data_IF_266116989740
#
_entry.id   IF_266116989740
#
_cell.length_a   1.000
_cell.length_b   1.000
_cell.length_c   1.000
_cell.angle_alpha   90.00
_cell.angle_beta   90.00
_cell.angle_gamma   90.00
#
_symmetry.space_group_name_H-M   'P 1'
#
loop_
_entity.id
_entity.type
_entity.pdbx_description
1 polymer ?
#
# COMPACT_ATOMS: atom_id res chain seq x y z
N UNK A 1 -9.76 37.67 -14.77
CA UNK A 1 -9.81 36.36 -14.78
C UNK A 1 -10.92 35.40 -13.76
N UNK A 2 -11.64 34.79 -14.94
CA UNK A 2 -12.69 33.83 -14.43
C UNK A 2 -12.50 33.25 -13.67
N UNK A 3 -13.72 32.57 -12.41
CA UNK A 3 -13.71 31.69 -11.33
C UNK A 3 -13.61 29.60 -12.29
N UNK A 4 -14.39 30.28 -13.45
CA UNK A 4 -13.43 28.46 -14.04
C UNK A 4 -12.56 28.29 -14.98
N UNK A 5 -11.56 29.28 -14.36
CA UNK A 5 -10.04 28.78 -15.09
C UNK A 5 -8.87 28.24 -13.97
N UNK A 6 -9.65 28.93 -12.57
CA UNK A 6 -8.76 28.32 -11.15
C UNK A 6 -9.85 26.94 -10.74
N UNK A 7 -11.33 26.73 -11.45
CA UNK A 7 -11.39 25.27 -11.11
C UNK A 7 -10.50 24.35 -12.35
N UNK A 8 -10.60 24.67 -13.25
CA UNK A 8 -9.89 23.92 -14.22
C UNK A 8 -7.92 23.81 -13.79
N UNK A 9 -7.46 24.61 -13.47
CA UNK A 9 -6.26 24.77 -12.57
C UNK A 9 -6.36 23.35 -11.82
N UNK A 10 -7.41 23.62 -10.61
CA UNK A 10 -6.98 23.15 -9.14
C UNK A 10 -7.72 20.90 -9.73
N UNK A 11 -8.29 20.82 -10.81
CA UNK A 11 -8.98 19.59 -11.02
C UNK A 11 -7.32 18.97 -11.83
N UNK A 12 -6.51 19.80 -12.81
CA UNK A 12 -5.67 19.41 -13.28
C UNK A 12 -4.05 18.73 -12.62
N UNK A 13 -4.22 19.63 -11.47
CA UNK A 13 -3.18 19.44 -10.31
C UNK A 13 -3.54 18.49 -9.59
N UNK A 14 -4.49 17.88 -9.08
CA UNK A 14 -5.48 16.99 -8.51
C UNK A 14 -4.67 15.48 -9.51
N UNK A 15 -5.62 15.52 -10.44
CA UNK A 15 -5.40 14.44 -11.49
C UNK A 15 -3.80 13.96 -11.51
N UNK A 16 -2.94 15.19 -11.62
CA UNK A 16 -1.55 15.11 -11.84
C UNK A 16 -1.05 14.45 -10.96
N UNK A 17 -1.27 14.46 -9.33
CA UNK A 17 -1.05 13.92 -7.82
C UNK A 17 -1.17 13.00 -8.11
N UNK A 18 -2.70 12.41 -8.22
CA UNK A 18 -3.11 11.15 -8.59
C UNK A 18 -2.57 10.11 -9.32
N UNK A 19 -1.79 10.57 -10.38
CA UNK A 19 -1.53 9.63 -11.29
C UNK A 19 -0.17 9.19 -10.30
N UNK A 20 0.59 10.47 -9.90
CA UNK A 20 2.01 10.24 -9.43
C UNK A 20 1.97 9.12 -8.54
N UNK A 21 0.60 9.44 -7.58
CA UNK A 21 0.14 8.68 -6.54
C UNK A 21 0.07 7.20 -7.00
N UNK A 22 -0.17 6.50 -7.87
CA UNK A 22 -0.44 5.46 -8.84
C UNK A 22 0.38 5.09 -9.21
N UNK A 23 1.46 6.00 -9.97
CA UNK A 23 2.69 5.39 -10.01
C UNK A 23 3.87 4.64 -8.73
N UNK A 24 3.83 5.58 -7.53
CA UNK A 24 4.37 5.31 -6.88
C UNK A 24 3.51 4.17 -5.87
N UNK A 25 2.35 4.16 -6.02
CA UNK A 25 1.61 2.70 -5.18
C UNK A 25 2.23 1.36 -6.36
N UNK A 26 2.66 1.43 -7.03
CA UNK A 26 3.33 0.09 -7.97
C UNK A 26 4.26 -0.23 -7.74
N UNK A 27 5.55 1.09 -7.20
CA UNK A 27 6.59 0.39 -6.66
C UNK A 27 6.31 0.08 -5.06
N UNK A 28 5.44 0.97 -4.72
CA UNK A 28 5.18 0.12 -3.17
C UNK A 28 4.74 -1.08 -3.26
N UNK A 29 3.92 -1.70 -4.16
CA UNK A 29 3.34 -3.26 -4.20
C UNK A 29 4.57 -3.74 -4.50
N UNK A 30 5.26 -3.91 -5.68
CA UNK A 30 6.63 -4.37 -5.93
C UNK A 30 7.30 -5.10 -5.18
N UNK A 31 7.32 -4.03 -3.77
CA UNK A 31 8.42 -3.79 -2.84
C UNK A 31 8.27 -4.61 -1.35
N UNK A 32 6.69 -4.62 -0.95
CA UNK A 32 5.77 -5.11 -0.39
C UNK A 32 6.12 -7.02 -0.73
N UNK A 33 5.88 -6.84 -2.08
CA UNK A 33 6.12 -8.36 -2.18
C UNK A 33 7.49 -9.16 -2.35
N UNK A 34 8.43 -8.29 -2.45
CA UNK A 34 10.19 -9.05 -2.62
C UNK A 34 10.13 -9.08 -0.89
N UNK A 35 9.60 -8.08 -0.61
CA UNK A 35 9.84 -8.13 1.42
C UNK A 35 9.25 -9.70 1.50
N UNK A 36 7.72 -9.98 1.37
CA UNK A 36 6.91 -11.06 1.18
C UNK A 36 8.00 -12.40 1.26
N UNK A 37 8.20 -12.21 -0.10
CA UNK A 37 8.85 -13.58 -0.67
C UNK A 37 10.07 -13.78 0.32
N UNK A 38 11.11 -12.69 0.41
CA UNK A 38 12.03 -12.96 1.14
C UNK A 38 12.03 -13.10 2.78
N UNK A 39 10.91 -12.84 3.13
CA UNK A 39 10.40 -13.24 4.26
C UNK A 39 9.68 -14.91 4.52
N UNK A 40 9.36 -14.84 3.29
CA UNK A 40 8.77 -16.93 3.03
C UNK A 40 10.35 -17.71 3.48
N UNK A 41 11.19 -17.28 2.52
CA UNK A 41 12.45 -17.62 2.57
C UNK A 41 13.18 -18.14 3.86
N UNK A 42 12.81 -16.73 4.36
CA UNK A 42 13.60 -16.71 5.72
C UNK A 42 14.69 -15.72 5.92
N UNK A 43 14.88 -15.07 4.76
CA UNK A 43 15.96 -14.15 4.68
C UNK A 43 15.57 -12.87 5.57
N UNK A 44 16.55 -12.68 6.42
CA UNK A 44 16.61 -11.10 7.69
C UNK A 44 14.65 -11.35 7.84
N UNK A 45 14.27 -12.43 8.36
CA UNK A 45 12.40 -11.99 8.48
C UNK A 45 12.47 -11.13 9.75
N UNK A 46 12.98 -10.68 10.57
CA UNK A 46 12.75 -9.22 11.50
C UNK A 46 12.58 -7.85 10.39
N UNK A 47 13.64 -7.86 9.49
CA UNK A 47 14.01 -6.66 8.76
C UNK A 47 12.99 -6.46 7.94
N UNK A 48 12.75 -7.85 7.39
CA UNK A 48 11.51 -7.72 5.91
C UNK A 48 9.92 -7.36 6.90
N UNK A 49 10.04 -8.08 7.56
CA UNK A 49 8.54 -7.66 8.86
C UNK A 49 8.53 -6.18 9.40
N UNK A 50 9.61 -5.98 9.68
CA UNK A 50 9.41 -4.15 10.26
C UNK A 50 9.38 -3.47 8.56
N UNK A 51 9.97 -3.96 7.51
CA UNK A 51 9.68 -3.12 6.92
C UNK A 51 8.36 -3.23 5.83
N UNK A 52 7.64 -4.06 5.78
CA UNK A 52 6.38 -4.27 5.62
C UNK A 52 5.46 -3.22 6.81
N UNK A 53 5.38 -3.46 7.68
CA UNK A 53 4.85 -2.99 8.06
C UNK A 53 5.13 -1.74 8.61
N UNK A 54 6.61 -0.60 8.29
CA UNK A 54 6.27 0.18 7.74
C UNK A 54 5.96 0.94 6.36
N UNK A 55 5.94 0.36 5.48
CA UNK A 55 5.10 0.42 4.12
C UNK A 55 4.10 0.23 4.13
N UNK A 56 3.20 -0.62 4.83
CA UNK A 56 1.47 -0.33 5.27
C UNK A 56 0.95 0.75 5.84
N UNK A 57 1.70 1.13 7.17
CA UNK A 57 1.50 2.48 7.68
C UNK A 57 1.35 3.33 6.78
N UNK A 58 2.28 3.60 5.86
CA UNK A 58 2.61 4.82 4.69
C UNK A 58 1.65 4.87 4.18
N UNK A 59 1.28 3.71 3.47
CA UNK A 59 0.47 3.47 2.55
C UNK A 59 -1.22 3.95 3.23
N UNK A 60 -1.52 2.91 4.14
CA UNK A 60 -2.77 4.04 4.92
C UNK A 60 -2.74 5.06 5.26
N UNK A 61 -1.53 5.97 5.39
CA UNK A 61 -1.77 7.02 5.90
C UNK A 61 -2.11 8.04 4.42
N UNK A 62 -1.50 7.49 3.63
CA UNK A 62 -1.70 8.27 2.43
C UNK A 62 -2.78 8.29 1.41
N UNK A 63 -3.31 6.96 1.17
CA UNK A 63 -4.43 6.76 0.59
C UNK A 63 -5.44 7.42 0.92
N UNK A 64 -5.67 7.97 1.95
CA UNK A 64 -6.85 9.08 1.93
C UNK A 64 -6.55 9.87 1.61
N UNK A 65 -5.08 10.61 1.80
CA UNK A 65 -5.19 12.07 1.22
C UNK A 65 -5.54 12.28 -0.11
N UNK A 66 -5.53 10.88 -0.75
CA UNK A 66 -5.81 11.00 -2.71
C UNK A 66 -6.91 10.74 -2.96
N UNK A 67 -7.76 10.29 -1.90
CA UNK A 67 -8.57 9.78 -2.15
C UNK A 67 -9.28 7.90 -2.22
N UNK A 68 -8.54 7.12 -1.85
CA UNK A 68 -8.40 5.81 -1.61
C UNK A 68 -8.51 5.37 -0.82
N UNK A 69 -9.78 5.89 -0.16
CA UNK A 69 -10.53 5.49 1.38
C UNK A 69 -10.06 3.97 1.38
N UNK A 70 -10.82 3.16 0.35
CA UNK A 70 -10.52 1.32 0.68
C UNK A 70 -8.98 0.62 0.76
N UNK A 71 -8.06 1.83 -0.20
CA UNK A 71 -7.05 1.00 -0.41
C UNK A 71 -6.21 1.26 0.99
N UNK A 72 -6.69 2.54 1.72
CA UNK A 72 -6.43 2.86 3.24
C UNK A 72 -6.80 2.35 4.57
N UNK A 73 -7.82 1.28 4.01
CA UNK A 73 -8.43 0.62 5.08
C UNK A 73 -7.82 -0.94 5.01
N UNK A 74 -7.23 -1.28 3.69
CA UNK A 74 -6.70 -3.24 3.57
C UNK A 74 -5.23 -3.15 3.98
N UNK A 75 -4.97 -1.62 3.36
CA UNK A 75 -3.23 -1.58 4.29
C UNK A 75 -3.18 -1.96 5.66
N UNK A 76 -4.26 -0.57 6.39
CA UNK A 76 -4.16 -0.71 7.47
C UNK A 76 -4.56 -1.91 8.82
N UNK A 77 -5.54 -2.43 7.99
CA UNK A 77 -5.50 -4.04 8.36
C UNK A 77 -4.76 -5.32 8.26
N UNK A 78 -3.73 -5.29 7.07
CA UNK A 78 -2.56 -6.16 6.54
C UNK A 78 -1.81 -5.42 7.78
N UNK A 79 -1.37 -4.36 7.95
CA UNK A 79 -0.73 -3.56 9.03
C UNK A 79 -0.93 -4.57 10.66
N UNK A 80 -1.96 -4.38 10.76
CA UNK A 80 -2.34 -4.95 12.08
C UNK A 80 -1.95 -6.55 12.12
N UNK A 81 -2.30 -6.94 10.77
CA UNK A 81 -2.21 -8.01 10.80
C UNK A 81 -0.31 -9.01 11.00
N UNK A 82 0.72 -8.02 10.27
CA UNK A 82 1.86 -7.66 10.29
C UNK A 82 2.42 -7.74 11.87
N UNK A 83 1.54 -6.75 12.48
CA UNK A 83 2.03 -6.05 13.80
C UNK A 83 1.87 -7.56 14.83
N UNK A 84 0.74 -7.89 14.72
CA UNK A 84 0.04 -9.40 16.00
C UNK A 84 1.80 -10.42 15.47
N UNK A 85 1.83 -10.80 14.16
CA UNK A 85 2.68 -11.86 13.93
C UNK A 85 4.48 -11.32 14.43
N UNK A 86 4.54 -10.14 14.31
CA UNK A 86 6.11 -9.81 15.05
C UNK A 86 5.95 -9.32 16.56
N UNK A 87 4.95 -10.31 17.16
CA UNK A 87 4.37 -10.31 18.71
C UNK A 87 4.52 -11.93 18.62
N UNK A 88 4.29 -12.27 17.82
CA UNK A 88 3.66 -14.16 17.92
C UNK A 88 5.28 -14.96 17.71
N UNK A 89 6.25 -14.65 16.63
CA UNK A 89 6.56 -15.25 16.12
C UNK A 89 6.13 -15.81 14.86
N UNK A 90 5.01 -16.00 14.68
CA UNK A 90 4.17 -16.62 13.62
C UNK A 90 4.33 -16.23 12.41
N UNK A 91 5.30 -16.53 11.16
CA UNK A 91 5.02 -15.90 10.31
C UNK A 91 4.16 -16.51 9.04
N UNK A 92 4.17 -17.62 8.66
CA UNK A 92 3.70 -18.62 8.00
C UNK A 92 2.28 -18.23 7.62
N UNK A 93 1.67 -18.20 8.53
CA UNK A 93 -0.02 -17.86 8.22
C UNK A 93 -0.66 -16.82 7.72
N UNK A 94 0.71 -15.69 7.31
CA UNK A 94 0.43 -14.22 7.04
C UNK A 94 0.60 -13.79 5.67
N UNK A 95 1.37 -15.06 5.12
CA UNK A 95 1.89 -15.00 3.78
C UNK A 95 0.50 -15.29 2.56
N UNK A 96 0.00 -16.03 3.03
CA UNK A 96 -1.33 -16.53 2.07
C UNK A 96 -2.15 -15.20 2.08
N UNK A 97 -2.07 -14.40 3.40
CA UNK A 97 -2.89 -13.03 4.09
C UNK A 97 -2.61 -12.21 2.77
N UNK A 98 -1.20 -12.20 2.91
CA UNK A 98 -0.64 -11.03 2.04
C UNK A 98 -0.84 -11.03 0.31
N UNK A 99 -0.93 -12.38 0.04
CA UNK A 99 -1.04 -12.71 -1.43
C UNK A 99 -2.62 -11.92 -1.62
N UNK A 100 -3.32 -12.42 -0.90
CA UNK A 100 -5.26 -12.27 -1.02
C UNK A 100 -4.84 -10.33 -1.00
N UNK A 101 -4.53 -9.15 -0.21
CA UNK A 101 -4.29 -8.37 -0.29
C UNK A 101 -3.43 -7.69 -1.39
N UNK A 102 -2.36 -8.26 -1.60
CA UNK A 102 -1.94 -7.37 -2.86
C UNK A 102 -2.58 -7.75 -4.13
N UNK A 103 -3.30 -8.93 -4.42
CA UNK A 103 -3.84 -8.91 -5.50
C UNK A 103 -5.00 -7.99 -5.28
N UNK A 104 -5.64 -7.90 -4.43
CA UNK A 104 -6.44 -6.82 -4.49
C UNK A 104 -6.67 -5.44 -4.28
N UNK A 105 -5.37 -4.96 -4.11
CA UNK A 105 -4.78 -3.83 -4.16
C UNK A 105 -3.86 -3.78 -5.68
N UNK A 106 -3.97 -4.57 -6.90
CA UNK A 106 -3.68 -4.32 -7.84
C UNK A 106 -4.95 -4.18 -8.92
N UNK A 107 -6.14 -5.13 -8.37
CA UNK A 107 -7.23 -4.91 -9.12
C UNK A 107 -7.69 -3.14 -8.83
N UNK A 108 -7.21 -2.49 -7.97
CA UNK A 108 -7.67 -1.66 -7.90
C UNK A 108 -7.42 -0.23 -8.02
N UNK A 109 -6.18 -0.70 -8.71
CA UNK A 109 -4.91 0.02 -9.75
C UNK A 109 -5.00 -0.20 -10.94
N UNK A 110 -4.86 -1.21 -11.51
CA UNK A 110 -5.01 -1.45 -12.62
C UNK A 110 -6.42 -1.62 -13.56
N UNK A 111 -7.28 -1.72 -12.59
CA UNK A 111 -9.03 -2.22 -13.13
C UNK A 111 -9.56 -0.95 -13.62
N UNK A 112 -9.10 0.17 -14.03
CA UNK A 112 -9.38 1.66 -14.07
C UNK A 112 -9.31 2.05 -15.67
#
# INVERSE_FOLDING_TARGET
MTQAQAVQGADSALSALRTRFVERLTVTIERLDMMAESLAEGIEPSTNLVGIIDELHRLSGIAGSFGYAELGVEAAELEMAFREVRRTEEAHALLDKLDVHVARIDEITNGR
#
